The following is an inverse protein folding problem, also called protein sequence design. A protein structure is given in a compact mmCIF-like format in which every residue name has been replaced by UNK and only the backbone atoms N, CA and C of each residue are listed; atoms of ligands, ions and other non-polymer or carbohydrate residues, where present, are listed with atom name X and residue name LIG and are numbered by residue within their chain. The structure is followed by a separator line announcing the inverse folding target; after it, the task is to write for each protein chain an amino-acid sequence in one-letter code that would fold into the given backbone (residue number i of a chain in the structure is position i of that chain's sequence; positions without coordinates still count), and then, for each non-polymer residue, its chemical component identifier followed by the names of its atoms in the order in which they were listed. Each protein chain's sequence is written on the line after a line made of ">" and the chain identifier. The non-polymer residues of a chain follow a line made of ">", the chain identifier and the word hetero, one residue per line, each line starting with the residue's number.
data_IF_284341620037
#
_entry.id   IF_284341620037
#
_cell.length_a   1.000
_cell.length_b   1.000
_cell.length_c   1.000
_cell.angle_alpha   90.00
_cell.angle_beta   90.00
_cell.angle_gamma   90.00
#
_symmetry.space_group_name_H-M   'P 1'
#
loop_
_entity.id
_entity.type
_entity.pdbx_description
1 polymer ?
#
# COMPACT_ATOMS: atom_id res chain seq x y z
N UNK A 1 -4.06 -2.77 4.13
CA UNK A 1 -2.51 -3.29 2.71
C UNK A 1 -1.54 -3.17 3.17
N UNK A 2 -1.04 -3.43 4.13
CA UNK A 2 1.22 -2.28 3.77
C UNK A 2 2.03 -3.08 3.20
N UNK A 3 1.14 -3.98 1.75
CA UNK A 3 2.23 -4.16 0.32
C UNK A 3 3.59 -3.58 0.11
N UNK A 4 3.46 -1.77 0.13
CA UNK A 4 4.39 -1.22 -0.20
C UNK A 4 5.98 -1.23 0.10
N UNK A 5 5.84 -1.30 1.83
CA UNK A 5 6.77 -1.35 2.59
C UNK A 5 7.27 -2.46 3.09
N UNK A 6 6.56 -3.13 2.67
CA UNK A 6 7.08 -4.85 2.90
C UNK A 6 8.10 -5.59 1.69
N UNK A 7 7.92 -5.03 0.81
CA UNK A 7 8.97 -5.26 -0.61
C UNK A 7 10.02 -4.61 -0.89
N UNK A 8 10.06 -3.84 -0.46
CA UNK A 8 11.44 -2.68 0.30
C UNK A 8 11.98 -3.62 1.00
N UNK A 9 11.37 -3.51 2.15
CA UNK A 9 11.87 -4.16 3.55
C UNK A 9 12.65 -5.61 3.35
N UNK A 10 11.82 -7.02 2.67
CA UNK A 10 12.49 -7.90 2.18
C UNK A 10 13.62 -7.44 1.68
N UNK A 11 14.08 -7.09 0.68
CA UNK A 11 15.05 -6.59 -0.40
C UNK A 11 16.35 -5.87 0.62
N UNK A 12 15.86 -4.98 1.33
CA UNK A 12 16.54 -4.27 2.15
C UNK A 12 16.84 -5.28 3.70
N UNK A 13 16.13 -6.18 3.90
CA UNK A 13 16.65 -6.69 5.24
C UNK A 13 17.42 -8.32 4.79
N UNK A 14 17.72 -8.33 3.58
CA UNK A 14 18.30 -10.05 2.56
C UNK A 14 18.96 -9.30 2.46
N UNK A 15 19.35 -8.34 2.07
CA UNK A 15 20.84 -7.61 1.02
C UNK A 15 21.61 -6.93 2.25
N UNK A 16 21.08 -5.87 3.11
CA UNK A 16 21.79 -5.43 3.98
C UNK A 16 22.88 -6.19 5.38
N UNK A 17 22.01 -7.16 5.31
CA UNK A 17 21.96 -8.31 6.76
C UNK A 17 23.63 -8.92 6.08
N UNK A 18 23.72 -9.27 4.86
CA UNK A 18 24.58 -10.11 4.57
C UNK A 18 25.76 -9.13 3.44
N UNK A 19 25.23 -8.55 2.82
CA UNK A 19 26.30 -8.03 2.21
C UNK A 19 27.46 -7.16 2.49
N UNK A 20 28.65 -7.15 2.15
CA UNK A 20 29.85 -6.48 2.16
C UNK A 20 29.32 -4.84 1.89
N UNK A 21 29.78 -3.88 2.10
CA UNK A 21 29.93 -2.65 2.16
C UNK A 21 30.56 -2.40 1.06
N UNK A 22 30.97 -3.09 0.27
CA UNK A 22 31.73 -2.85 -1.43
C UNK A 22 30.61 -3.37 -2.48
N UNK A 23 29.09 -4.08 -2.14
CA UNK A 23 28.07 -4.73 -2.49
C UNK A 23 27.28 -3.59 -3.03
N UNK A 24 26.94 -2.73 -2.06
CA UNK A 24 25.99 -1.57 -2.07
C UNK A 24 25.93 -0.60 -3.07
N UNK A 25 25.02 -0.79 -4.12
CA UNK A 25 24.98 -0.23 -5.22
C UNK A 25 24.14 1.40 -4.98
N UNK A 26 24.23 2.19 -5.94
CA UNK A 26 23.91 3.68 -5.81
C UNK A 26 22.29 3.31 -5.40
N UNK A 27 21.12 2.62 -6.13
CA UNK A 27 20.02 2.19 -6.24
C UNK A 27 19.81 1.93 -4.68
N UNK A 28 20.56 0.58 -4.05
CA UNK A 28 19.82 0.31 -2.99
C UNK A 28 20.25 1.30 -2.04
N UNK A 29 21.10 2.33 -2.25
CA UNK A 29 21.50 2.85 -0.69
C UNK A 29 19.64 4.21 -1.19
N UNK A 30 19.73 4.50 -2.41
CA UNK A 30 18.62 5.79 -2.73
C UNK A 30 17.65 4.99 -1.77
N UNK A 31 17.22 3.45 -2.47
CA UNK A 31 16.39 2.80 -1.23
C UNK A 31 15.69 2.79 0.06
N UNK A 32 17.37 2.81 0.25
CA UNK A 32 17.80 2.64 1.96
C UNK A 32 17.30 4.15 2.52
N UNK A 33 18.07 5.30 1.85
CA UNK A 33 17.26 6.63 2.57
C UNK A 33 16.22 7.44 2.43
N UNK A 34 15.44 6.51 1.09
CA UNK A 34 14.37 7.35 1.11
C UNK A 34 13.35 6.39 2.05
N UNK A 35 13.33 4.74 2.77
CA UNK A 35 12.99 4.08 3.35
C UNK A 35 13.30 4.83 5.16
N UNK A 36 14.01 5.47 5.38
CA UNK A 36 14.72 5.73 6.46
C UNK A 36 13.68 6.85 6.35
N UNK A 37 13.74 7.76 5.58
CA UNK A 37 13.15 9.29 5.86
C UNK A 37 11.10 8.74 5.83
N UNK A 38 11.16 7.87 5.29
CA UNK A 38 9.47 7.44 5.32
C UNK A 38 9.37 6.23 7.06
N UNK A 39 10.38 6.75 7.88
CA UNK A 39 10.26 6.46 9.37
C UNK A 39 10.70 4.68 9.71
N UNK A 40 11.50 4.41 8.34
CA UNK A 40 11.86 2.36 8.56
C UNK A 40 13.14 2.37 9.58
N UNK A 41 13.43 3.00 10.00
CA UNK A 41 14.78 3.00 11.20
C UNK A 41 14.19 1.94 12.01
N UNK A 42 13.11 2.75 12.56
CA UNK A 42 12.35 1.83 13.43
C UNK A 42 12.51 0.10 13.44
N UNK A 43 11.80 0.00 11.94
CA UNK A 43 11.57 -1.85 11.97
C UNK A 43 12.78 -2.14 11.31
N UNK A 44 13.87 -1.47 10.96
CA UNK A 44 14.98 -2.06 10.85
C UNK A 44 15.75 -3.13 12.33
N UNK A 45 15.38 -1.52 13.60
CA UNK A 45 16.05 -1.89 14.71
C UNK A 45 15.35 -3.27 14.94
N UNK A 46 14.39 -3.06 15.14
CA UNK A 46 13.50 -4.42 15.51
C UNK A 46 13.33 -5.36 15.02
N UNK A 47 14.05 -5.91 13.66
CA UNK A 47 13.97 -6.95 13.05
C UNK A 47 15.52 -7.13 13.00
N UNK A 48 16.34 -6.59 13.31
CA UNK A 48 17.77 -6.88 13.53
C UNK A 48 17.99 -7.20 15.34
N UNK A 49 16.74 -7.18 16.41
CA UNK A 49 16.81 -7.20 17.16
C UNK A 49 16.79 -9.21 17.39
N UNK A 50 15.62 -9.27 15.93
CA UNK A 50 15.22 -10.67 16.24
C UNK A 50 16.29 -11.65 16.35
N UNK A 51 16.87 -12.62 17.04
CA UNK A 51 17.02 -13.97 16.21
C UNK A 51 16.93 -14.47 14.64
N UNK A 52 18.00 -15.77 14.52
CA UNK A 52 17.56 -15.54 13.04
C UNK A 52 16.61 -16.43 12.43
N UNK A 53 16.23 -17.63 13.54
CA UNK A 53 14.98 -17.96 12.55
C UNK A 53 13.81 -17.46 12.66
N UNK A 54 13.17 -16.11 13.90
CA UNK A 54 12.29 -15.53 13.81
C UNK A 54 12.89 -14.35 12.29
N UNK A 55 14.17 -13.77 11.96
CA UNK A 55 13.76 -13.23 10.72
C UNK A 55 13.70 -13.71 9.61
N UNK A 56 13.79 -15.63 9.48
CA UNK A 56 13.58 -15.95 8.30
C UNK A 56 12.02 -16.04 8.00
N UNK A 57 11.40 -16.18 9.30
CA UNK A 57 10.21 -16.48 9.71
C UNK A 57 9.09 -15.47 9.11
N UNK A 58 9.89 -13.72 9.30
CA UNK A 58 9.11 -12.75 9.60
C UNK A 58 9.83 -12.54 7.67
N UNK A 59 10.48 -12.72 6.54
CA UNK A 59 10.63 -13.10 5.39
C UNK A 59 9.72 -13.08 4.77
N UNK A 60 9.42 -14.79 5.02
CA UNK A 60 8.90 -16.01 4.64
C UNK A 60 7.41 -15.59 4.60
N UNK A 61 6.77 -15.03 5.84
CA UNK A 61 5.88 -14.40 5.96
C UNK A 61 5.46 -13.22 5.01
N UNK A 62 6.59 -12.29 4.30
CA UNK A 62 6.38 -11.45 3.76
C UNK A 62 6.37 -11.44 1.95
N UNK A 63 7.08 -13.10 2.12
CA UNK A 63 7.02 -13.52 0.66
C UNK A 63 5.87 -13.79 0.04
N UNK A 64 4.76 -14.12 1.24
CA UNK A 64 3.19 -14.42 1.01
C UNK A 64 2.51 -13.55 0.64
N UNK A 65 2.64 -12.11 0.81
CA UNK A 65 1.83 -10.79 0.35
C UNK A 65 1.91 -10.82 -1.32
N UNK A 66 -0.12 -10.46 -1.83
CA UNK A 66 0.13 -10.27 -2.79
C UNK A 66 0.34 -8.72 -3.53
N UNK A 67 0.72 -8.40 -4.42
CA UNK A 67 0.96 -7.10 -5.31
C UNK A 67 -0.81 -6.25 -5.58
N UNK A 68 -1.47 -7.71 -5.39
CA UNK A 68 -3.19 -7.09 -5.71
C UNK A 68 -3.75 -8.04 -5.56
N UNK A 69 -5.42 -8.11 -5.48
CA UNK A 69 -5.90 -8.86 -5.36
C UNK A 69 -7.79 -8.67 -6.02
N UNK A 70 -7.55 -9.99 -6.70
CA UNK A 70 -9.17 -9.65 -7.56
C UNK A 70 -10.19 -10.27 -6.89
N UNK A 71 -11.47 -10.08 -6.61
CA UNK A 71 -12.39 -10.52 -5.65
C UNK A 71 -13.81 -10.58 -6.53
N UNK A 72 -14.47 -11.32 -6.43
CA UNK A 72 -15.90 -11.03 -6.29
C UNK A 72 -16.68 -11.51 -5.55
N UNK A 73 -17.43 -10.12 -5.13
CA UNK A 73 -18.57 -10.14 -3.93
C UNK A 73 -19.76 -10.01 -4.58
N UNK A 74 -20.73 -11.29 -4.38
CA UNK A 74 -21.99 -10.80 -5.24
C UNK A 74 -21.94 -11.44 -6.71
N UNK A 75 -22.70 -10.13 -7.14
CA UNK A 75 -22.48 -10.15 -8.64
C UNK A 75 -21.15 -8.35 -8.91
N UNK A 76 -20.49 -8.52 -7.87
CA UNK A 76 -19.82 -7.36 -7.94
C UNK A 76 -18.07 -7.34 -8.36
N UNK A 77 -17.30 -7.06 -9.26
CA UNK A 77 -15.97 -7.69 -9.24
C UNK A 77 -14.89 -6.15 -8.73
N UNK A 78 -13.79 -6.59 -8.12
CA UNK A 78 -13.05 -6.12 -7.10
C UNK A 78 -11.68 -6.04 -8.05
N UNK A 79 -10.77 -4.77 -7.59
CA UNK A 79 -9.70 -4.82 -8.06
C UNK A 79 -8.70 -4.28 -6.64
N UNK A 80 -8.47 -4.84 -5.89
CA UNK A 80 -8.02 -3.74 -4.74
C UNK A 80 -5.46 -4.05 -5.00
N UNK A 81 -5.58 -2.77 -4.83
CA UNK A 81 -3.82 -2.71 -4.74
C UNK A 81 -3.78 -1.92 -3.91
N UNK A 82 -2.53 -1.96 -3.65
CA UNK A 82 -1.86 -0.64 -2.43
C UNK A 82 -2.09 0.90 -2.67
N UNK A 83 -1.18 1.09 -3.84
CA UNK A 83 -1.15 2.94 -4.21
C UNK A 83 -2.43 2.77 -5.18
N UNK A 84 -1.93 2.64 -6.48
CA UNK A 84 -2.86 2.84 -7.81
C UNK A 84 -2.24 1.99 -9.03
N UNK A 85 -2.85 2.55 -9.87
CA UNK A 85 -2.81 1.74 -11.45
C UNK A 85 -1.58 2.53 -12.08
N UNK A 86 -0.35 2.53 -12.31
CA UNK A 86 0.58 3.15 -12.55
C UNK A 86 0.70 3.16 -14.07
N UNK A 87 0.30 4.30 -14.87
CA UNK A 87 0.52 3.97 -16.35
C UNK A 87 -0.65 3.29 -17.00
N UNK A 88 -1.93 3.52 -16.32
CA UNK A 88 -3.08 2.91 -16.36
C UNK A 88 -3.42 2.84 -17.80
N UNK A 89 -3.66 2.02 -18.88
CA UNK A 89 -4.32 1.94 -20.14
C UNK A 89 -5.73 0.71 -20.25
N UNK A 90 -6.58 0.95 -20.81
CA UNK A 90 -7.63 0.13 -20.50
C UNK A 90 -7.44 -1.21 -21.17
N UNK A 91 -6.31 -1.17 -21.95
CA UNK A 91 -5.86 -2.79 -22.34
C UNK A 91 -4.55 -3.54 -21.52
N UNK A 92 -4.19 -2.43 -20.60
CA UNK A 92 -2.77 -2.96 -19.84
C UNK A 92 -3.38 -3.95 -18.90
N UNK A 93 -3.05 -5.31 -18.59
CA UNK A 93 -3.43 -6.53 -17.75
C UNK A 93 -2.71 -6.12 -16.42
N UNK A 94 -3.34 -6.82 -15.53
CA UNK A 94 -2.88 -6.44 -13.87
C UNK A 94 -1.23 -7.00 -13.97
N UNK A 95 -1.26 -8.17 -14.38
CA UNK A 95 0.25 -8.66 -14.49
C UNK A 95 1.40 -8.09 -14.95
N UNK A 96 1.06 -6.82 -15.52
CA UNK A 96 2.19 -6.12 -16.49
C UNK A 96 2.88 -4.89 -16.29
N UNK A 97 1.40 -4.70 -14.94
CA UNK A 97 2.20 -3.52 -13.60
C UNK A 97 3.71 -3.93 -13.39
N UNK A 98 4.26 -3.13 -13.20
CA UNK A 98 5.54 -3.27 -12.13
C UNK A 98 5.14 -2.91 -10.24
N UNK A 99 5.95 -3.21 -9.76
CA UNK A 99 5.72 -3.20 -8.35
C UNK A 99 5.51 -1.37 -7.74
N UNK A 100 6.24 -1.04 -8.90
CA UNK A 100 5.95 0.50 -8.20
C UNK A 100 4.74 1.26 -8.72
N UNK A 101 4.51 0.73 -9.82
CA UNK A 101 2.65 1.20 -10.21
C UNK A 101 1.97 0.22 -9.67
N UNK A 102 1.66 -0.37 -8.54
CA UNK A 102 1.08 -0.70 -8.09
C UNK A 102 0.77 -0.44 -6.49
N UNK A 103 2.37 -0.04 -6.07
CA UNK A 103 2.63 0.31 -4.54
C UNK A 103 2.79 1.94 -4.42
N UNK A 104 3.26 2.37 -5.53
CA UNK A 104 3.64 3.92 -5.41
C UNK A 104 2.87 4.97 -5.79
N UNK A 105 1.75 4.34 -7.19
CA UNK A 105 1.26 5.51 -8.26
C UNK A 105 0.13 5.82 -7.06
N UNK A 106 0.28 7.29 -7.07
CA UNK A 106 -1.28 7.99 -6.89
C UNK A 106 -2.61 8.03 -8.23
N UNK A 107 -3.45 7.31 -8.12
CA UNK A 107 -4.30 7.41 -8.70
C UNK A 107 -4.84 8.84 -8.96
N UNK A 108 -5.87 8.73 -9.89
CA UNK A 108 -6.37 10.37 -10.53
C UNK A 108 -8.03 9.50 -10.08
N UNK A 109 -8.08 10.27 -8.95
CA UNK A 109 -9.53 10.16 -8.19
C UNK A 109 -10.90 10.98 -9.18
N UNK A 110 -10.44 11.70 -10.33
CA UNK A 110 -11.60 12.34 -11.40
C UNK A 110 -11.65 11.02 -12.95
N UNK A 111 -10.79 10.14 -12.54
CA UNK A 111 -10.78 8.94 -13.48
C UNK A 111 -11.48 7.71 -13.14
N UNK A 112 -12.60 7.90 -14.21
CA UNK A 112 -12.89 5.86 -14.39
C UNK A 112 -12.03 4.91 -15.14
N UNK A 113 -11.62 4.15 -13.95
CA UNK A 113 -10.45 3.26 -14.53
C UNK A 113 -10.85 1.94 -15.19
N UNK A 114 -12.20 1.47 -14.53
CA UNK A 114 -12.98 0.24 -15.37
C UNK A 114 -14.74 0.55 -15.39
N UNK A 115 -15.14 0.06 -16.44
CA UNK A 115 -16.99 0.34 -16.01
C UNK A 115 -17.50 -0.79 -15.07
N UNK A 116 -16.88 -1.77 -15.13
CA UNK A 116 -17.74 -3.02 -14.39
C UNK A 116 -16.96 -3.53 -13.12
N UNK A 117 -15.69 -3.13 -12.95
CA UNK A 117 -14.91 -3.40 -11.60
C UNK A 117 -14.90 -2.14 -10.43
N UNK A 118 -14.57 -2.68 -9.27
CA UNK A 118 -14.59 -1.11 -8.34
C UNK A 118 -13.20 -1.40 -7.77
N UNK A 119 -11.87 -0.44 -7.90
CA UNK A 119 -10.16 0.12 -7.87
C UNK A 119 -10.86 0.09 -6.26
N UNK A 120 -10.17 -0.90 -5.73
CA UNK A 120 -9.59 -0.46 -4.08
C UNK A 120 -8.42 0.38 -3.90
N UNK A 121 -8.31 1.68 -3.13
CA UNK A 121 -6.42 1.64 -3.24
C UNK A 121 -6.73 2.30 -1.58
N UNK A 122 -5.30 2.21 -1.41
CA UNK A 122 -5.23 2.70 0.06
C UNK A 122 -3.64 3.88 -0.34
N UNK A 123 -3.10 3.70 0.41
CA UNK A 123 -1.68 4.87 0.15
C UNK A 123 -1.65 6.09 0.30
N UNK A 124 -2.61 6.57 -0.48
CA UNK A 124 -2.99 7.81 -0.86
C UNK A 124 -3.99 8.45 0.84
N UNK A 125 -4.06 9.34 1.61
CA UNK A 125 -4.60 9.81 2.59
C UNK A 125 -5.65 10.46 2.06
N UNK A 126 -6.95 10.05 2.25
CA UNK A 126 -8.12 10.78 1.74
C UNK A 126 -8.43 12.40 2.00
N UNK A 127 -7.65 12.62 3.34
CA UNK A 127 -7.37 14.06 3.17
C UNK A 127 -6.88 14.53 2.26
N UNK A 128 -6.01 14.27 1.46
CA UNK A 128 -5.34 15.03 0.34
C UNK A 128 -5.74 14.79 -0.91
N UNK A 129 -7.33 14.21 -0.58
CA UNK A 129 -8.00 13.83 -2.13
C UNK A 129 -8.44 15.52 -2.24
N UNK A 130 -8.63 16.17 -3.71
CA UNK A 130 -8.95 17.75 -3.12
C UNK A 130 -10.57 17.84 -3.60
N UNK A 131 -10.97 16.53 -4.01
CA UNK A 131 -12.21 16.21 -4.45
C UNK A 131 -13.08 15.59 -3.78
N UNK A 132 -12.30 15.12 -2.33
CA UNK A 132 -13.24 14.78 -1.19
C UNK A 132 -14.07 15.70 -0.07
N UNK A 133 -15.02 15.75 -0.35
CA UNK A 133 -15.78 16.45 0.30
C UNK A 133 -15.98 16.42 1.55
N UNK A 134 -14.64 14.76 2.50
CA UNK A 134 -15.34 14.34 3.76
C UNK A 134 -14.05 13.87 3.75
N UNK A 135 -12.94 14.89 4.32
CA UNK A 135 -11.74 14.34 4.33
C UNK A 135 -11.63 13.62 5.28
N UNK A 136 -10.71 12.11 5.60
CA UNK A 136 -10.39 11.36 6.66
C UNK A 136 -11.44 10.42 6.41
N UNK A 137 -12.43 10.09 5.66
CA UNK A 137 -13.11 9.03 5.43
C UNK A 137 -13.20 8.51 4.28
N UNK A 138 -13.90 7.28 3.91
CA UNK A 138 -13.80 6.51 2.60
C UNK A 138 -14.49 7.66 1.35
N UNK A 139 -13.38 7.48 1.05
CA UNK A 139 -14.03 8.17 -0.84
C UNK A 139 -14.52 7.16 -1.86
N UNK A 140 -15.58 7.50 -2.42
CA UNK A 140 -16.08 6.46 -3.24
C UNK A 140 -16.47 7.83 -4.79
N UNK A 141 -16.12 7.32 -5.72
CA UNK A 141 -16.47 7.80 -6.94
C UNK A 141 -15.84 7.04 -7.78
N UNK A 142 -16.35 7.21 -9.69
CA UNK A 142 -16.08 6.37 -10.70
C UNK A 142 -15.63 4.92 -10.47
N UNK A 143 -16.42 4.11 -9.45
CA UNK A 143 -16.14 2.81 -9.55
C UNK A 143 -14.83 2.74 -8.59
N UNK A 144 -13.95 3.37 -8.02
CA UNK A 144 -12.77 3.84 -7.07
C UNK A 144 -13.48 4.32 -6.17
N UNK A 145 -12.81 3.23 -4.52
CA UNK A 145 -12.75 3.39 -3.25
C UNK A 145 -11.87 3.82 -2.57
N UNK A 146 -11.07 4.47 -2.35
CA UNK A 146 -9.90 5.29 -1.40
C UNK A 146 -10.25 4.79 0.31
N UNK A 147 -9.62 3.91 0.66
CA UNK A 147 -9.86 3.45 1.96
C UNK A 147 -8.91 3.79 2.58
N UNK A 148 -7.62 4.42 2.77
CA UNK A 148 -6.57 5.45 3.29
C UNK A 148 -7.02 6.67 3.81
N UNK A 149 -7.55 6.30 5.30
CA UNK A 149 -8.53 7.73 5.82
C UNK A 149 -6.93 8.26 6.67
N UNK A 150 -5.89 8.18 6.42
CA UNK A 150 -5.01 8.66 7.45
C UNK A 150 -4.45 8.22 8.77
N UNK A 151 -4.77 6.93 9.09
CA UNK A 151 -4.62 6.71 10.46
C UNK A 151 -3.15 7.46 11.18
N UNK A 152 -2.37 7.14 10.43
CA UNK A 152 -0.93 7.82 10.75
C UNK A 152 -0.79 9.80 11.19
N UNK A 153 -1.47 10.07 10.44
CA UNK A 153 -1.73 11.60 10.61
C UNK A 153 -2.71 11.88 11.98
N UNK A 154 -2.60 13.87 12.45
CA UNK A 154 -3.45 14.07 13.02
C UNK A 154 -4.78 14.27 12.66
N UNK A 155 -6.08 13.97 13.24
CA UNK A 155 -7.14 14.31 12.49
C UNK A 155 -8.07 12.81 11.43
N UNK A 156 -6.81 11.94 11.33
CA UNK A 156 -7.14 10.71 10.82
C UNK A 156 -7.48 9.42 11.24
N UNK A 157 -7.75 8.44 11.01
CA UNK A 157 -8.52 6.89 11.48
C UNK A 157 -8.24 5.84 10.56
N UNK A 158 -8.51 5.09 11.55
CA UNK A 158 -8.69 3.81 10.48
C UNK A 158 -9.97 3.85 9.89
N UNK A 159 -9.96 2.86 8.68
CA UNK A 159 -11.02 2.66 8.41
C UNK A 159 -11.60 0.97 7.94
N UNK A 160 -12.62 0.83 7.75
CA UNK A 160 -12.57 -0.62 7.28
C UNK A 160 -14.09 -0.41 6.00
N UNK A 161 -14.16 -1.99 5.34
CA UNK A 161 -15.24 -1.39 4.59
C UNK A 161 -15.95 -2.60 4.18
N UNK A 162 -16.91 -3.31 4.43
CA UNK A 162 -17.21 -4.27 4.03
C UNK A 162 -18.16 -4.45 3.05
N UNK A 163 -17.59 -5.35 1.74
CA UNK A 163 -17.81 -5.37 0.59
C UNK A 163 -18.85 -5.78 0.00
N UNK A 164 -19.95 -7.11 0.79
CA UNK A 164 -21.01 -7.19 0.58
C UNK A 164 -21.86 -6.18 1.05
N UNK A 165 -22.12 -5.56 2.14
CA UNK A 165 -22.86 -4.47 2.67
C UNK A 165 -22.91 -2.78 2.01
N UNK A 166 -21.77 -2.54 1.53
CA UNK A 166 -21.10 -0.98 1.48
C UNK A 166 -20.61 -0.58 3.02
N UNK A 167 -20.83 -1.09 3.84
CA UNK A 167 -21.23 -0.83 5.25
C UNK A 167 -19.67 -0.26 5.79
N UNK A 168 -19.62 0.99 6.32
CA UNK A 168 -18.36 1.45 6.94
C UNK A 168 -17.95 1.73 7.97
N UNK A 169 -16.63 1.30 8.74
CA UNK A 169 -16.13 1.50 10.33
C UNK A 169 -15.14 1.84 10.28
N UNK A 170 -14.94 2.68 11.40
CA UNK A 170 -14.43 4.08 11.87
C UNK A 170 -13.60 3.43 12.90
N UNK A 171 -12.63 3.80 13.31
CA UNK A 171 -11.94 3.80 14.59
C UNK A 171 -12.25 5.75 15.36
N UNK A 172 -11.99 5.81 16.20
CA UNK A 172 -11.86 7.05 16.50
C UNK A 172 -10.97 7.91 16.22
N UNK A 173 -10.78 9.12 15.74
CA UNK A 173 -9.98 10.75 15.79
C UNK A 173 -8.43 9.84 16.27
N UNK A 174 -7.53 9.97 15.74
CA UNK A 174 -6.12 10.15 16.37
C UNK A 174 -6.33 11.74 16.17
N UNK A 175 -6.29 11.91 17.74
CA UNK A 175 -5.94 13.34 18.05
C UNK A 175 -4.33 13.49 18.69
N UNK A 176 -3.63 13.20 18.22
CA UNK A 176 -2.10 13.43 18.67
C UNK A 176 -1.56 13.16 19.90
#
# INVERSE_FOLDING_TARGET
>A
VTLGIHCSFRFLCQEITDLAIEEVDAELLDNLVLWKYNGGDATIREFRALDPEMREEVLNFLEDFSLYEELTVGEKQYLLVHGGLGGFTPEKRIEEYSLHDLVWARPDYQKEYFADTNLVTGHTPTQTIPENDNPGYIYKKYHHIAIDCGACFPGGRLAAICLETGEEFYSSDNNG
#
